data_IF_164205785993
#
_entry.id   IF_164205785993
#
_cell.length_a   1.000
_cell.length_b   1.000
_cell.length_c   1.000
_cell.angle_alpha   90.00
_cell.angle_beta   90.00
_cell.angle_gamma   90.00
#
_symmetry.space_group_name_H-M   'P 1'
#
loop_
_entity.id
_entity.type
_entity.pdbx_description
1 polymer ?
#
# COMPACT_ATOMS: atom_id res chain seq x y z
N UNK A 1 8.71 23.81 18.47
CA UNK A 1 8.34 22.54 18.12
C UNK A 1 7.88 23.29 16.35
N UNK A 2 8.14 22.52 15.36
CA UNK A 2 7.70 23.13 14.17
C UNK A 2 5.68 22.87 14.65
N UNK A 3 4.91 23.71 13.78
CA UNK A 3 4.01 24.03 14.18
C UNK A 3 3.03 22.57 13.11
N UNK A 4 4.02 22.75 12.20
CA UNK A 4 3.36 21.63 11.17
C UNK A 4 4.11 20.39 10.78
N UNK A 5 3.99 19.32 9.61
CA UNK A 5 4.90 18.28 9.53
C UNK A 5 4.12 18.19 8.17
N UNK A 6 5.60 18.40 6.75
CA UNK A 6 5.13 18.00 5.54
C UNK A 6 4.80 16.75 5.45
N UNK A 7 3.96 16.11 4.50
CA UNK A 7 3.74 14.39 4.28
C UNK A 7 4.35 14.42 3.22
N UNK A 8 4.85 13.34 2.65
CA UNK A 8 5.28 12.76 1.44
C UNK A 8 5.38 11.62 1.24
N UNK A 9 4.94 11.03 -0.06
CA UNK A 9 5.16 9.74 -0.49
C UNK A 9 6.42 9.22 -1.34
N UNK A 10 7.29 8.43 -0.17
CA UNK A 10 8.49 8.08 -0.88
C UNK A 10 8.38 6.96 -1.87
N UNK A 11 9.30 6.87 -2.69
CA UNK A 11 8.94 5.52 -3.67
C UNK A 11 11.13 5.32 -3.60
N UNK A 12 11.37 3.98 -3.29
CA UNK A 12 12.85 3.93 -3.32
C UNK A 12 13.27 3.23 -4.03
N UNK A 13 14.38 2.92 -4.47
CA UNK A 13 15.09 2.45 -5.49
C UNK A 13 14.38 1.17 -5.41
N UNK A 14 14.31 0.98 -6.70
CA UNK A 14 14.17 -0.89 -6.91
C UNK A 14 15.41 -1.93 -6.62
N UNK A 15 15.13 -3.24 -6.18
CA UNK A 15 15.89 -4.14 -5.66
C UNK A 15 15.43 -5.35 -6.22
N UNK A 16 16.04 -6.02 -7.32
CA UNK A 16 15.79 -6.67 -8.15
C UNK A 16 14.15 -6.73 -8.55
N UNK A 17 13.31 -7.29 -8.71
CA UNK A 17 12.58 -8.05 -9.26
C UNK A 17 11.10 -7.61 -8.39
N UNK A 18 11.36 -7.47 -7.10
CA UNK A 18 10.25 -7.20 -6.16
C UNK A 18 9.69 -5.46 -6.26
N UNK A 19 8.37 -5.40 -6.61
CA UNK A 19 7.48 -3.87 -6.41
C UNK A 19 8.47 -3.15 -5.66
N UNK A 20 8.46 -1.92 -6.42
CA UNK A 20 8.68 -0.88 -5.96
C UNK A 20 8.29 -0.68 -3.94
N UNK A 21 9.54 -0.35 -3.15
CA UNK A 21 9.02 0.09 -2.09
C UNK A 21 8.13 1.18 -1.63
N UNK A 22 7.43 1.75 -0.67
CA UNK A 22 6.60 2.73 -0.55
C UNK A 22 7.05 2.49 1.07
N UNK A 23 6.55 4.74 0.91
CA UNK A 23 6.90 5.12 2.29
C UNK A 23 6.46 6.57 2.52
N UNK A 24 5.38 6.32 3.56
CA UNK A 24 5.26 7.50 4.06
C UNK A 24 5.99 8.34 4.99
N UNK A 25 6.44 9.74 4.74
CA UNK A 25 7.42 10.78 5.45
C UNK A 25 6.54 11.92 6.19
N UNK A 26 6.74 11.83 6.90
CA UNK A 26 6.39 13.01 8.11
C UNK A 26 7.82 13.56 8.55
N UNK A 27 7.60 15.02 7.81
CA UNK A 27 8.75 15.80 8.38
C UNK A 27 8.66 17.10 8.94
N UNK A 28 9.43 17.65 9.61
CA UNK A 28 9.65 19.04 10.12
C UNK A 28 9.97 19.93 8.82
N UNK A 29 9.27 21.11 8.73
CA UNK A 29 9.54 21.88 7.54
C UNK A 29 10.94 22.62 7.45
N UNK A 30 11.70 22.44 6.80
CA UNK A 30 13.41 22.88 6.74
C UNK A 30 14.46 21.64 7.27
N UNK A 31 13.75 20.65 7.82
CA UNK A 31 14.20 19.37 8.47
C UNK A 31 14.93 18.59 7.24
N UNK A 32 16.12 18.24 7.57
CA UNK A 32 16.92 17.07 7.03
C UNK A 32 16.43 15.44 7.60
N UNK A 33 15.71 15.06 8.66
CA UNK A 33 15.28 14.09 9.51
C UNK A 33 13.46 14.30 9.17
N UNK A 34 13.31 12.72 9.11
CA UNK A 34 12.10 12.37 8.86
C UNK A 34 11.46 11.60 9.72
N UNK A 35 10.22 11.14 9.76
CA UNK A 35 9.99 9.76 10.45
C UNK A 35 9.37 8.91 9.32
N UNK A 36 10.03 7.57 8.99
CA UNK A 36 9.40 6.91 7.76
C UNK A 36 8.21 5.71 8.42
N UNK A 37 7.72 5.59 7.86
CA UNK A 37 6.61 4.60 8.11
C UNK A 37 6.22 3.88 6.71
N UNK A 38 6.63 2.51 6.94
CA UNK A 38 6.35 1.75 6.17
C UNK A 38 5.86 -0.02 6.34
N UNK A 39 5.66 -0.57 5.56
CA UNK A 39 5.89 -2.48 5.60
C UNK A 39 6.88 -3.08 4.74
N UNK A 40 7.67 -4.02 5.92
CA UNK A 40 9.05 -4.87 5.45
C UNK A 40 8.64 -6.45 5.31
N UNK A 41 9.08 -7.14 4.43
CA UNK A 41 8.98 -8.34 4.57
C UNK A 41 7.51 -8.60 3.47
N UNK A 42 6.97 -10.20 3.97
CA UNK A 42 6.18 -10.57 2.92
C UNK A 42 6.75 -11.95 2.20
N UNK A 43 5.81 -12.25 1.49
CA UNK A 43 6.57 -13.65 0.55
C UNK A 43 7.59 -13.45 -0.31
N UNK A 44 7.80 -12.28 -1.12
CA UNK A 44 8.51 -12.30 -1.46
C UNK A 44 9.96 -12.54 -1.25
N UNK A 45 10.08 -12.12 0.24
CA UNK A 45 11.03 -12.40 1.27
C UNK A 45 11.27 -13.32 2.29
N UNK A 46 10.18 -14.11 2.12
CA UNK A 46 10.63 -15.33 3.12
C UNK A 46 10.25 -14.94 4.73
N UNK A 47 9.61 -13.62 4.90
CA UNK A 47 9.39 -12.83 6.27
C UNK A 47 7.54 -13.07 6.22
N UNK A 48 7.08 -12.61 7.09
CA UNK A 48 6.19 -12.17 7.50
C UNK A 48 6.25 -10.38 7.62
N UNK A 49 4.93 -10.19 7.02
CA UNK A 49 4.52 -8.67 6.94
C UNK A 49 5.03 -7.74 8.55
N UNK A 50 5.69 -7.34 8.33
CA UNK A 50 5.72 -6.38 9.45
C UNK A 50 6.21 -4.72 9.38
N UNK A 51 5.34 -3.88 10.00
CA UNK A 51 5.05 -2.27 9.64
C UNK A 51 6.35 -1.92 10.50
N UNK A 52 7.04 -1.00 9.92
CA UNK A 52 8.16 0.18 10.75
C UNK A 52 7.99 1.52 11.23
N UNK A 53 8.08 1.86 12.29
CA UNK A 53 7.88 3.30 11.85
C UNK A 53 9.39 3.47 12.76
N UNK A 54 9.73 4.50 11.68
CA UNK A 54 11.26 4.74 11.92
C UNK A 54 11.65 5.93 12.41
N UNK A 55 12.17 6.85 13.55
CA UNK A 55 12.36 8.34 14.13
C UNK A 55 13.21 8.50 13.27
N UNK A 56 13.78 10.09 12.66
CA UNK A 56 14.93 10.40 13.18
C UNK A 56 16.09 10.04 11.33
N UNK A 57 15.04 9.40 10.90
CA UNK A 57 15.99 9.00 9.47
C UNK A 57 16.00 10.26 8.59
N UNK A 58 16.88 9.97 7.49
CA UNK A 58 16.96 11.29 6.67
C UNK A 58 16.12 11.52 5.27
N UNK A 59 15.43 12.36 4.98
CA UNK A 59 14.36 12.78 3.84
C UNK A 59 15.15 12.55 2.64
N UNK A 60 16.69 12.57 2.42
CA UNK A 60 17.39 12.51 1.41
C UNK A 60 18.73 11.05 1.42
N UNK A 61 17.87 10.31 1.88
CA UNK A 61 18.32 9.16 2.27
C UNK A 61 18.83 7.88 0.50
N UNK A 62 19.91 7.47 0.63
CA UNK A 62 19.81 6.81 -0.81
C UNK A 62 19.39 6.19 -1.23
N UNK A 63 18.57 5.49 -0.43
CA UNK A 63 17.33 4.16 -0.50
C UNK A 63 15.97 5.01 -1.53
N UNK A 64 15.74 5.93 -1.41
CA UNK A 64 14.81 6.83 -1.60
C UNK A 64 15.08 7.05 -2.90
N UNK A 65 14.47 7.17 -4.14
CA UNK A 65 14.42 7.38 -5.65
C UNK A 65 14.08 8.69 -5.92
N UNK A 66 12.61 8.76 -5.50
CA UNK A 66 12.18 10.03 -5.63
C UNK A 66 10.97 10.18 -4.59
N UNK A 67 10.44 11.50 -4.37
CA UNK A 67 9.24 11.92 -3.02
C UNK A 67 7.98 12.80 -4.04
N UNK A 68 7.10 12.82 -3.42
CA UNK A 68 6.22 13.55 -3.95
C UNK A 68 5.40 13.77 -2.79
N UNK A 69 5.61 15.62 -2.56
CA UNK A 69 4.57 16.23 -1.65
C UNK A 69 2.96 16.12 -1.61
N UNK A 70 2.61 15.55 -0.86
CA UNK A 70 1.27 15.78 -0.35
C UNK A 70 -0.11 16.67 0.04
N UNK A 71 1.05 17.15 1.04
CA UNK A 71 0.57 18.13 1.81
C UNK A 71 0.83 18.20 3.32
N UNK A 72 0.66 19.34 4.20
CA UNK A 72 0.93 19.18 5.85
C UNK A 72 0.13 19.03 6.53
N UNK A 73 0.32 18.84 7.67
CA UNK A 73 -0.27 18.26 8.86
C UNK A 73 0.11 18.93 10.16
N UNK A 74 -0.80 19.18 11.03
CA UNK A 74 -0.78 20.00 12.04
C UNK A 74 -0.01 19.25 13.07
N UNK A 75 0.48 19.63 13.71
CA UNK A 75 1.34 18.88 14.66
C UNK A 75 0.63 18.53 16.01
N UNK A 76 -0.49 19.13 16.36
CA UNK A 76 -1.56 18.28 16.96
C UNK A 76 -2.47 17.08 16.46
N UNK A 77 -2.03 16.97 15.20
CA UNK A 77 -2.60 15.90 14.69
C UNK A 77 -1.47 14.35 14.50
N UNK A 78 -0.79 14.73 15.17
CA UNK A 78 -0.06 13.72 14.85
C UNK A 78 -0.17 11.96 15.09
N UNK A 79 -1.18 12.02 16.46
CA UNK A 79 -2.23 11.01 17.11
C UNK A 79 -3.04 10.30 16.28
N UNK A 80 -3.47 11.53 14.98
CA UNK A 80 -4.54 11.04 13.98
C UNK A 80 -3.64 9.80 12.93
N UNK A 81 -2.54 10.47 12.29
CA UNK A 81 -1.85 10.32 11.57
C UNK A 81 -1.53 8.42 12.38
N UNK A 82 -0.92 8.25 13.34
CA UNK A 82 -0.58 6.87 14.11
C UNK A 82 -2.10 5.98 14.08
N UNK A 83 -2.64 6.92 14.41
CA UNK A 83 -4.43 5.70 14.20
C UNK A 83 -4.25 5.13 12.95
N UNK A 84 -4.22 6.39 11.50
CA UNK A 84 -4.47 5.58 10.24
C UNK A 84 -3.36 5.02 10.07
N UNK A 85 -2.41 4.79 9.87
CA UNK A 85 -1.03 4.11 9.88
C UNK A 85 -1.54 2.37 10.58
N UNK A 86 -2.09 2.59 12.23
CA UNK A 86 -2.37 1.72 12.92
C UNK A 86 -3.29 0.50 12.49
N UNK A 87 -3.98 1.59 11.53
CA UNK A 87 -5.57 0.88 11.00
C UNK A 87 -5.56 -0.15 10.55
N UNK A 88 -4.60 0.20 9.32
CA UNK A 88 -4.26 -0.54 8.40
C UNK A 88 -3.71 -2.09 8.62
N UNK A 89 -4.60 -3.24 8.01
CA UNK A 89 -3.76 -4.65 8.16
C UNK A 89 -2.53 -4.85 7.64
N UNK A 90 -1.55 -5.72 7.84
CA UNK A 90 -0.25 -5.80 7.58
C UNK A 90 -0.53 -6.54 5.82
N UNK A 91 0.24 -5.83 5.31
CA UNK A 91 -0.30 -6.66 3.20
C UNK A 91 1.11 -5.93 2.72
N UNK A 92 1.32 -6.04 1.38
CA UNK A 92 2.01 -5.50 0.18
C UNK A 92 2.00 -4.37 0.58
N UNK A 93 3.76 -3.76 0.59
CA UNK A 93 4.00 -1.84 0.84
C UNK A 93 2.87 -1.22 0.28
N UNK A 94 2.79 -1.46 -0.93
CA UNK A 94 2.15 -0.28 -1.68
C UNK A 94 0.93 -0.17 -1.70
N UNK A 95 0.14 -1.29 -1.67
CA UNK A 95 -1.35 -1.48 -0.93
C UNK A 95 -1.87 -0.95 0.54
N UNK A 96 -0.97 -1.40 1.00
CA UNK A 96 -0.82 -0.93 2.70
C UNK A 96 -0.77 0.91 2.31
N UNK A 97 0.18 1.26 1.52
CA UNK A 97 0.43 2.91 1.52
C UNK A 97 -0.80 4.07 0.79
N UNK A 98 -1.81 2.83 -0.10
CA UNK A 98 -2.78 3.41 -0.56
C UNK A 98 -3.94 3.36 0.42
N UNK A 99 -3.99 2.44 1.57
CA UNK A 99 -5.05 2.23 2.55
C UNK A 99 -5.06 3.05 3.45
N UNK A 100 -3.56 3.51 3.66
CA UNK A 100 -3.06 3.95 4.78
C UNK A 100 -3.42 6.47 4.19
N UNK A 101 -2.96 6.35 3.02
CA UNK A 101 -3.59 7.60 2.21
C UNK A 101 -4.97 7.48 2.62
N UNK A 102 -5.77 6.57 2.34
CA UNK A 102 -7.07 6.87 2.30
C UNK A 102 -7.57 7.04 3.67
N UNK A 103 -7.13 6.21 4.69
CA UNK A 103 -7.29 6.37 6.04
C UNK A 103 -6.65 7.92 6.53
N UNK A 104 -5.71 8.51 5.99
CA UNK A 104 -5.52 10.16 6.00
C UNK A 104 -6.52 10.94 5.48
N UNK A 105 -7.08 10.79 4.33
CA UNK A 105 -8.35 11.95 3.88
C UNK A 105 -9.65 11.69 4.64
N UNK A 106 -9.54 10.21 4.42
CA UNK A 106 -10.68 10.02 6.04
C UNK A 106 -11.17 11.15 7.06
N UNK A 107 -9.79 11.33 7.25
CA UNK A 107 -9.37 12.05 8.99
C UNK A 107 -9.30 13.41 8.24
N UNK A 108 -9.72 14.18 7.24
CA UNK A 108 -9.08 15.56 6.20
C UNK A 108 -7.49 15.73 6.81
N UNK A 109 -7.22 14.80 6.90
CA UNK A 109 -5.25 15.48 7.57
C UNK A 109 -4.41 15.52 5.58
N UNK A 110 -4.86 15.01 4.53
CA UNK A 110 -4.39 15.16 3.20
C UNK A 110 -5.74 15.42 2.14
N UNK A 111 -4.95 15.90 1.04
CA UNK A 111 -6.23 16.30 0.15
C UNK A 111 -6.46 14.98 -0.86
N UNK A 112 -7.87 15.48 -0.40
CA UNK A 112 -9.23 14.15 -1.15
C UNK A 112 -8.42 13.57 -2.71
N UNK A 113 -8.54 12.09 -2.70
CA UNK A 113 -7.49 11.54 -4.11
C UNK A 113 -6.70 10.99 -4.47
N UNK A 114 -5.72 11.54 -3.33
CA UNK A 114 -4.05 11.38 -3.18
C UNK A 114 -4.27 9.59 -3.16
N UNK A 115 -5.28 8.77 -2.30
CA UNK A 115 -5.54 7.16 -2.00
C UNK A 115 -5.28 6.73 -4.00
N UNK A 116 -6.70 7.58 -4.15
CA UNK A 116 -6.87 6.88 -5.88
C UNK A 116 -5.54 6.90 -7.04
N UNK A 117 -5.13 8.51 -6.36
CA UNK A 117 -4.38 8.61 -7.48
C UNK A 117 -2.81 7.79 -7.29
N UNK A 118 -2.62 7.24 -6.36
CA UNK A 118 -1.17 6.32 -5.94
C UNK A 118 -2.23 4.93 -6.05
N UNK A 119 -3.47 4.51 -5.93
CA UNK A 119 -3.45 3.66 -6.59
C UNK A 119 -3.46 2.45 -8.04
N UNK A 120 -3.48 4.20 -8.60
CA UNK A 120 -3.51 3.56 -9.99
C UNK A 120 -1.91 3.44 -10.45
N UNK A 121 -0.73 3.56 -10.14
CA UNK A 121 0.70 3.20 -9.67
C UNK A 121 0.75 1.89 -8.97
N UNK A 122 -0.24 1.52 -8.18
CA UNK A 122 0.58 0.17 -7.89
C UNK A 122 0.67 -1.16 -9.04
N UNK A 123 1.97 -1.53 -8.57
CA UNK A 123 2.63 -2.58 -9.37
C UNK A 123 1.41 -3.71 -9.20
N UNK A 124 1.55 -4.49 -10.26
CA UNK A 124 0.77 -5.87 -10.62
C UNK A 124 1.77 -6.80 -9.46
N UNK A 125 1.36 -7.49 -8.59
CA UNK A 125 1.88 -8.55 -8.13
C UNK A 125 2.02 -9.28 -9.15
N UNK A 126 3.86 -10.02 -9.31
CA UNK A 126 4.37 -10.87 -9.67
C UNK A 126 3.98 -12.29 -8.54
N UNK A 127 2.89 -12.50 -9.18
CA UNK A 127 2.35 -14.22 -8.77
C UNK A 127 3.42 -14.92 -9.63
N UNK A 128 3.80 -15.61 -8.71
CA UNK A 128 5.15 -16.60 -9.60
C UNK A 128 4.21 -17.29 -10.50
N UNK A 129 4.36 -17.73 -11.21
CA UNK A 129 4.18 -18.95 -12.80
C UNK A 129 3.76 -20.34 -11.08
N UNK A 130 2.59 -20.14 -10.74
CA UNK A 130 2.40 -21.44 -10.81
C UNK A 130 2.27 -22.18 -12.14
N UNK A 131 3.63 -23.49 -12.66
CA UNK A 131 3.16 -24.38 -13.09
C UNK A 131 2.23 -25.15 -12.53
N UNK A 132 1.20 -25.11 -12.88
CA UNK A 132 0.58 -26.29 -13.00
C UNK A 132 -1.35 -25.48 -13.23
N UNK A 133 -1.42 -25.60 -14.55
CA UNK A 133 -3.04 -25.83 -15.28
C UNK A 133 -3.87 -24.32 -15.43
N UNK A 134 -3.76 -23.82 -16.24
CA UNK A 134 -4.90 -23.00 -16.53
C UNK A 134 -6.21 -23.76 -16.91
N UNK A 135 -7.15 -23.67 -15.80
CA UNK A 135 -8.77 -24.51 -16.36
C UNK A 135 -9.63 -23.08 -16.38
N UNK A 136 -9.63 -22.59 -17.10
CA UNK A 136 -10.81 -21.94 -17.35
C UNK A 136 -12.52 -22.23 -17.32
N UNK A 137 -12.85 -22.16 -15.96
CA UNK A 137 -14.35 -21.98 -15.66
C UNK A 137 -14.99 -20.63 -16.08
N UNK A 138 -14.74 -20.77 -17.40
CA UNK A 138 -16.19 -20.07 -18.01
C UNK A 138 -17.45 -20.73 -17.63
N UNK A 139 -18.24 -20.43 -16.41
CA UNK A 139 -19.47 -20.97 -16.44
C UNK A 139 -20.63 -19.81 -16.63
N UNK A 140 -20.69 -19.73 -17.71
CA UNK A 140 -21.91 -18.97 -18.49
C UNK A 140 -23.25 -19.98 -18.35
N UNK A 141 -24.27 -19.32 -17.50
CA UNK A 141 -25.88 -20.52 -17.10
C UNK A 141 -26.11 -20.43 -19.08
N UNK A 142 -26.52 -21.40 -18.93
CA UNK A 142 -27.91 -21.34 -19.74
C UNK A 142 -28.06 -23.45 -19.30
N UNK A 143 -28.92 -23.95 -18.99
CA UNK A 143 -29.96 -23.82 -19.37
C UNK A 143 -30.68 -24.74 -20.33
N UNK A 144 -31.09 -25.60 -20.09
CA UNK A 144 -31.96 -26.89 -21.03
C UNK A 144 -32.42 -28.18 -20.28
N UNK A 145 -34.15 -27.86 -20.07
CA UNK A 145 -34.44 -29.34 -19.57
C UNK A 145 -34.46 -30.21 -20.71
N UNK A 146 -34.60 -31.58 -20.15
CA UNK A 146 -34.90 -32.56 -21.05
C UNK A 146 -35.44 -33.63 -20.21
N UNK A 147 -36.67 -33.76 -20.60
CA UNK A 147 -37.86 -35.18 -19.72
C UNK A 147 -37.54 -36.32 -20.64
N UNK A 148 -37.19 -37.71 -20.24
CA UNK A 148 -37.58 -39.01 -20.66
C UNK A 148 -37.16 -40.30 -19.62
N UNK A 149 -38.52 -40.79 -19.04
CA UNK A 149 -38.50 -42.38 -18.89
C UNK A 149 -38.80 -43.16 -20.01
N UNK A 150 -39.00 -44.38 -20.11
CA UNK A 150 -39.31 -45.32 -18.85
C UNK A 150 -38.41 -46.76 -19.11
N UNK A 151 -38.12 -47.76 -18.49
CA UNK A 151 -38.42 -48.75 -18.59
C UNK A 151 -37.12 -49.69 -17.80
N UNK A 152 -37.45 -50.35 -16.57
CA UNK A 152 -37.95 -51.94 -16.52
C UNK A 152 -36.48 -53.07 -16.72
N UNK A 153 -36.57 -53.27 -15.45
CA UNK A 153 -35.75 -55.04 -15.58
C UNK A 153 -36.10 -55.19 -13.74
#
# INVERSE_FOLDING_TARGET
>A
MADTWNVYVAFCQRRGTDPLHWMLLLANPGSMRCTWYHVVGGPTQNREYERKIQAGKRIDSFGISRMEYVGYISASDINKVKSAVVAVPMQNCQRWMVEVLAGLERKFLIPFGTSVHNHDRIEPALIGETQDGWVLLSGTSEGELNIGKPGSS
#
